data_IF_020364045549
#
_entry.id   IF_020364045549
#
_cell.length_a   1.000
_cell.length_b   1.000
_cell.length_c   1.000
_cell.angle_alpha   90.00
_cell.angle_beta   90.00
_cell.angle_gamma   90.00
#
_symmetry.space_group_name_H-M   'P 1'
#
loop_
_entity.id
_entity.type
_entity.pdbx_description
1 polymer ?
#
# COMPACT_ATOMS: atom_id res chain seq x y z
N UNK A 1 -18.84 11.59 6.08
CA UNK A 1 -17.98 12.37 7.54
C UNK A 1 -17.27 11.76 8.08
N UNK A 2 -16.48 12.09 8.90
CA UNK A 2 -14.86 10.75 9.67
C UNK A 2 -14.60 9.83 9.50
N UNK A 3 -14.52 10.22 7.53
CA UNK A 3 -13.86 8.69 7.96
C UNK A 3 -12.20 8.49 8.44
N UNK A 4 -12.03 6.98 8.44
CA UNK A 4 -10.73 6.91 9.00
C UNK A 4 -9.85 6.07 8.17
N UNK A 5 -9.00 6.58 7.78
CA UNK A 5 -8.27 5.60 6.34
C UNK A 5 -6.89 5.76 6.69
N UNK A 6 -6.21 4.59 7.14
CA UNK A 6 -4.55 4.28 6.83
C UNK A 6 -4.04 3.64 5.76
N UNK A 7 -2.92 4.27 5.95
CA UNK A 7 -2.14 3.76 4.56
C UNK A 7 -0.70 4.21 4.94
N UNK A 8 0.37 3.78 4.15
CA UNK A 8 1.51 3.89 4.24
C UNK A 8 2.24 4.23 3.38
N UNK A 9 2.95 6.19 3.86
CA UNK A 9 2.92 7.01 3.05
C UNK A 9 2.49 7.89 1.93
N UNK A 10 1.25 8.33 2.86
CA UNK A 10 -0.11 9.12 2.00
C UNK A 10 -0.01 9.75 0.87
N UNK A 11 1.22 10.46 0.82
CA UNK A 11 1.34 11.52 -0.32
C UNK A 11 0.96 10.96 -1.68
N UNK A 12 0.86 10.05 -2.53
CA UNK A 12 0.62 9.19 -3.50
C UNK A 12 -1.08 8.69 -3.14
N UNK A 13 -1.60 8.20 -1.99
CA UNK A 13 -2.82 8.12 -1.89
C UNK A 13 -4.23 9.09 -2.00
N UNK A 14 -3.84 10.88 -1.42
CA UNK A 14 -3.83 11.77 -1.53
C UNK A 14 -3.93 12.64 -2.67
N UNK A 15 -2.89 12.17 -3.45
CA UNK A 15 -2.66 13.06 -4.74
C UNK A 15 -3.85 12.41 -5.83
N UNK A 16 -4.05 11.06 -5.89
CA UNK A 16 -4.95 10.22 -6.64
C UNK A 16 -6.50 10.47 -6.22
N UNK A 17 -6.63 10.50 -4.96
CA UNK A 17 -7.90 11.33 -3.91
C UNK A 17 -8.51 12.54 -4.84
N UNK A 18 -7.22 13.05 -4.66
CA UNK A 18 -7.44 15.15 -5.06
C UNK A 18 -7.95 15.16 -6.71
N UNK A 19 -6.89 14.19 -7.46
CA UNK A 19 -7.04 13.44 -8.84
C UNK A 19 -8.46 13.20 -9.13
N UNK A 20 -9.01 12.47 -8.66
CA UNK A 20 -10.59 11.73 -8.49
C UNK A 20 -11.59 12.95 -8.42
N UNK A 21 -11.13 13.94 -7.15
CA UNK A 21 -12.41 14.74 -6.69
C UNK A 21 -12.32 15.82 -7.74
N UNK A 22 -11.55 16.07 -8.65
CA UNK A 22 -11.07 17.09 -9.68
C UNK A 22 -11.65 16.60 -10.91
N UNK A 23 -11.71 15.16 -10.90
CA UNK A 23 -11.93 15.00 -12.75
C UNK A 23 -13.80 14.24 -12.06
N UNK A 24 -14.44 13.94 -10.96
CA UNK A 24 -15.83 14.21 -10.45
C UNK A 24 -15.95 14.84 -9.11
N UNK A 25 -16.72 15.79 -9.86
CA UNK A 25 -17.08 17.20 -9.09
C UNK A 25 -17.95 16.36 -7.64
N UNK A 26 -19.21 15.89 -8.61
CA UNK A 26 -20.33 15.05 -8.07
C UNK A 26 -19.47 14.28 -6.27
N UNK A 27 -18.56 14.14 -6.21
CA UNK A 27 -18.36 13.40 -5.43
C UNK A 27 -17.06 14.03 -4.99
N UNK A 28 -16.60 15.35 -5.11
CA UNK A 28 -16.05 16.01 -4.50
C UNK A 28 -15.61 15.73 -2.84
N UNK A 29 -17.02 16.57 -2.37
CA UNK A 29 -16.87 16.68 -1.00
C UNK A 29 -16.59 14.75 -0.22
N UNK A 30 -17.08 14.31 -0.78
CA UNK A 30 -16.75 12.98 0.19
C UNK A 30 -15.15 12.34 0.03
N UNK A 31 -14.94 12.92 -1.38
CA UNK A 31 -13.72 12.15 -1.66
C UNK A 31 -12.28 13.08 -0.97
N UNK A 32 -12.50 14.31 -0.79
CA UNK A 32 -11.85 15.55 -0.04
C UNK A 32 -12.05 14.99 1.69
N UNK A 33 -13.24 14.36 1.98
CA UNK A 33 -13.46 13.90 3.26
C UNK A 33 -12.44 12.89 3.58
N UNK A 34 -12.14 11.94 2.36
CA UNK A 34 -11.05 10.62 2.71
C UNK A 34 -10.34 11.37 2.64
N UNK A 35 -9.65 12.56 1.55
CA UNK A 35 -8.67 12.89 1.73
C UNK A 35 -8.46 13.73 2.76
N UNK A 36 -8.79 13.97 4.01
CA UNK A 36 -8.38 14.81 4.77
C UNK A 36 -8.22 13.65 6.08
N UNK A 37 -8.82 13.06 5.95
CA UNK A 37 -8.62 12.23 6.99
C UNK A 37 -8.06 10.39 6.79
N UNK A 38 -6.55 10.85 6.15
CA UNK A 38 -5.74 9.71 6.33
C UNK A 38 -4.77 10.00 7.61
N UNK A 39 -4.44 8.86 8.01
CA UNK A 39 -3.76 8.37 9.31
C UNK A 39 -2.51 7.48 8.01
N UNK A 40 -1.16 7.99 8.41
CA UNK A 40 0.03 7.51 7.51
C UNK A 40 0.71 6.51 8.96
N UNK A 41 0.99 5.27 8.09
CA UNK A 41 1.71 4.39 9.40
C UNK A 41 3.15 4.32 8.97
N UNK A 42 3.77 4.90 7.89
CA UNK A 42 4.91 5.47 7.72
C UNK A 42 5.63 6.62 8.97
N UNK A 43 4.82 7.22 9.45
CA UNK A 43 5.60 8.31 10.28
C UNK A 43 6.51 8.10 11.00
N UNK A 44 5.69 6.80 12.13
CA UNK A 44 7.25 6.40 13.00
C UNK A 44 8.17 5.68 12.23
N UNK A 45 8.77 5.70 11.55
CA UNK A 45 9.77 5.48 9.96
C UNK A 45 10.24 6.57 9.48
N UNK A 46 9.60 7.44 9.81
CA UNK A 46 9.89 8.59 8.47
C UNK A 46 10.52 9.63 9.22
N UNK A 47 9.76 9.35 11.34
CA UNK A 47 10.87 10.42 11.91
C UNK A 47 11.96 10.19 12.51
N UNK A 48 12.16 8.37 12.33
CA UNK A 48 13.42 8.18 13.18
C UNK A 48 13.03 7.77 14.41
N UNK A 49 12.02 7.81 15.07
CA UNK A 49 10.88 7.55 15.86
C UNK A 49 10.94 5.85 16.49
N UNK A 50 11.04 5.25 15.46
CA UNK A 50 11.43 3.73 15.05
C UNK A 50 12.36 3.17 14.15
N UNK A 51 12.86 2.67 14.55
CA UNK A 51 14.46 1.95 13.21
C UNK A 51 14.95 0.26 13.45
N UNK A 52 14.86 0.04 12.73
CA UNK A 52 15.69 -1.47 12.76
C UNK A 52 16.73 -2.09 11.83
N UNK A 53 17.59 -2.34 12.26
CA UNK A 53 18.85 -2.18 11.04
C UNK A 53 18.80 -2.91 10.07
N UNK A 54 18.11 -3.73 9.74
CA UNK A 54 17.40 -4.40 8.56
C UNK A 54 16.99 -3.65 7.56
N UNK A 55 16.26 -2.34 7.88
CA UNK A 55 15.69 -1.54 6.81
C UNK A 55 16.83 -0.71 6.01
N UNK A 56 18.19 -0.67 6.68
CA UNK A 56 18.78 -0.20 4.91
C UNK A 56 18.69 0.96 4.91
N UNK A 57 18.41 1.92 5.81
CA UNK A 57 18.26 3.36 5.53
C UNK A 57 16.81 4.17 4.92
N UNK A 58 15.91 2.33 4.76
CA UNK A 58 14.65 2.73 4.12
C UNK A 58 13.35 2.49 4.66
N UNK A 59 12.50 3.34 4.91
CA UNK A 59 11.24 3.13 5.62
C UNK A 59 9.89 2.28 4.88
N UNK A 60 10.27 2.48 3.28
CA UNK A 60 9.36 1.52 2.84
C UNK A 60 8.41 0.42 3.26
N UNK A 61 7.12 -0.15 3.16
CA UNK A 61 6.41 -0.97 3.15
C UNK A 61 7.08 -2.28 3.68
N UNK A 62 8.21 -2.37 2.11
CA UNK A 62 8.46 -3.58 1.59
C UNK A 62 10.54 -3.57 2.28
N UNK A 63 10.86 -2.73 3.16
CA UNK A 63 11.57 -2.94 3.80
C UNK A 63 11.27 -2.87 5.38
N UNK A 64 9.99 -2.22 5.38
CA UNK A 64 9.91 -1.94 6.82
C UNK A 64 9.14 -3.06 7.48
N UNK A 65 8.26 -4.08 6.42
CA UNK A 65 7.45 -5.69 6.56
C UNK A 65 8.57 -6.63 7.05
N UNK A 66 9.55 -6.65 6.66
CA UNK A 66 10.66 -8.13 6.75
C UNK A 66 11.37 -7.93 8.04
N UNK A 67 11.86 -6.79 8.24
CA UNK A 67 12.14 -5.71 9.38
C UNK A 67 11.64 -5.92 10.63
N UNK A 68 10.14 -5.50 10.88
CA UNK A 68 9.55 -5.95 12.11
C UNK A 68 8.75 -7.27 12.38
N UNK A 69 8.90 -7.82 11.08
CA UNK A 69 7.85 -8.95 11.23
C UNK A 69 8.50 -10.31 9.88
N UNK A 70 9.82 -10.85 10.68
CA UNK A 70 10.65 -11.32 10.04
C UNK A 70 10.38 -12.51 9.56
N UNK A 71 8.95 -13.03 10.07
CA UNK A 71 7.90 -14.21 9.38
C UNK A 71 7.59 -14.02 8.14
N UNK A 72 7.45 -12.72 7.82
CA UNK A 72 6.39 -12.61 6.59
C UNK A 72 7.82 -11.78 5.48
N UNK A 73 9.15 -12.03 5.65
CA UNK A 73 10.21 -11.51 4.93
C UNK A 73 9.85 -12.00 3.25
N UNK A 74 9.59 -13.16 3.28
CA UNK A 74 9.66 -13.91 1.31
C UNK A 74 7.94 -13.65 1.34
N UNK A 75 7.36 -12.82 2.02
CA UNK A 75 5.79 -12.90 1.47
C UNK A 75 5.63 -12.19 -0.17
N UNK A 76 6.04 -10.90 -0.74
CA UNK A 76 6.43 -10.25 -1.64
C UNK A 76 7.03 -11.26 -3.05
N UNK A 77 8.64 -11.32 -2.43
CA UNK A 77 8.90 -12.30 -3.18
C UNK A 77 8.70 -13.69 -3.72
N UNK A 78 6.99 -14.54 -2.97
CA UNK A 78 6.38 -14.91 -3.03
C UNK A 78 5.34 -15.41 -4.23
N UNK A 79 4.95 -13.78 -4.38
CA UNK A 79 3.90 -13.34 -5.30
C UNK A 79 4.27 -14.34 -6.21
N UNK A 80 3.04 -14.70 -7.15
CA UNK A 80 3.20 -14.38 -8.72
C UNK A 80 2.99 -13.34 -9.72
N UNK A 81 3.92 -13.13 -10.54
CA UNK A 81 3.55 -11.57 -11.17
C UNK A 81 4.11 -10.31 -10.68
N UNK A 82 3.06 -10.07 -9.47
CA UNK A 82 3.30 -8.69 -9.18
C UNK A 82 4.12 -8.85 -7.65
N UNK A 83 5.53 -7.82 -7.73
CA UNK A 83 6.07 -7.73 -6.56
C UNK A 83 6.64 -6.79 -6.17
N UNK A 84 6.23 -5.50 -7.03
CA UNK A 84 6.37 -4.05 -6.64
C UNK A 84 5.69 -2.84 -7.03
N UNK A 85 5.58 -1.63 -6.34
CA UNK A 85 4.28 -1.05 -7.37
C UNK A 85 4.79 -0.53 -8.53
N UNK A 86 5.88 -0.29 -8.85
CA UNK A 86 5.98 -0.48 -10.58
C UNK A 86 6.04 -1.40 -11.32
N UNK A 87 5.76 -2.83 -10.81
CA UNK A 87 5.06 -3.97 -11.23
C UNK A 87 3.98 -4.05 -11.35
N UNK A 88 3.07 -3.34 -10.63
CA UNK A 88 1.84 -3.47 -10.35
C UNK A 88 1.00 -2.07 -11.33
N UNK A 89 1.97 -1.16 -11.38
CA UNK A 89 1.61 0.03 -12.77
C UNK A 89 1.50 -0.57 -13.61
N UNK A 90 2.75 -1.25 -13.98
CA UNK A 90 2.52 -1.82 -15.49
C UNK A 90 1.63 -3.09 -16.20
N UNK A 91 1.49 -4.04 -15.27
CA UNK A 91 0.32 -4.81 -15.45
C UNK A 91 -0.73 -4.24 -15.18
N UNK A 92 -1.28 -3.32 -14.35
CA UNK A 92 -2.38 -2.50 -14.60
C UNK A 92 -2.76 -1.72 -16.05
N UNK A 93 -1.77 -0.90 -16.44
CA UNK A 93 -1.94 -1.11 -17.80
C UNK A 93 -2.17 -1.66 -18.79
N UNK A 94 -1.31 -3.10 -18.47
CA UNK A 94 -1.41 -4.29 -19.84
C UNK A 94 -2.85 -4.92 -19.52
N UNK A 95 -3.08 -4.78 -18.25
CA UNK A 95 -5.02 -5.18 -18.05
C UNK A 95 -5.84 -4.49 -18.64
N UNK A 96 -5.44 -3.07 -19.22
CA UNK A 96 -6.18 -2.52 -19.90
C UNK A 96 -6.52 -2.53 -21.66
N UNK A 97 -5.04 -2.98 -21.82
CA UNK A 97 -5.34 -3.37 -23.10
C UNK A 97 -5.40 -4.79 -24.13
N UNK A 98 -5.04 -5.89 -22.95
CA UNK A 98 -5.11 -6.94 -23.32
C UNK A 98 -6.58 -7.36 -24.19
N UNK A 99 -6.50 -8.27 -25.06
CA UNK A 99 -7.40 -9.07 -25.25
C UNK A 99 -7.67 -10.37 -24.41
N UNK A 100 -6.90 -10.81 -24.68
CA UNK A 100 -6.70 -12.48 -24.32
C UNK A 100 -7.18 -12.50 -22.69
N UNK A 101 -8.35 -13.87 -23.14
CA UNK A 101 -9.14 -13.39 -21.34
C UNK A 101 -8.31 -14.01 -20.40
N UNK A 102 -7.75 -15.13 -21.07
CA UNK A 102 -6.38 -15.95 -20.08
C UNK A 102 -5.23 -15.21 -19.39
N UNK A 103 -4.89 -14.44 -19.95
CA UNK A 103 -4.07 -13.05 -19.63
C UNK A 103 -4.68 -11.75 -18.51
N UNK A 104 -6.04 -11.70 -18.85
CA UNK A 104 -6.62 -10.52 -18.01
C UNK A 104 -6.97 -11.40 -16.90
N UNK A 105 -7.74 -12.64 -16.67
CA UNK A 105 -7.43 -13.47 -15.80
C UNK A 105 -6.53 -13.64 -14.51
N UNK A 106 -4.98 -14.10 -14.99
CA UNK A 106 -4.01 -14.12 -14.29
C UNK A 106 -3.14 -12.62 -14.07
N UNK A 107 -3.13 -11.79 -14.73
CA UNK A 107 -3.13 -10.32 -14.35
C UNK A 107 -3.82 -9.76 -13.67
N UNK A 108 -5.31 -9.51 -13.40
CA UNK A 108 -6.14 -9.24 -12.40
C UNK A 108 -5.85 -10.00 -11.03
N UNK A 109 -5.86 -11.79 -11.01
CA UNK A 109 -5.41 -12.34 -10.35
C UNK A 109 -4.41 -12.21 -9.59
N UNK A 110 -3.33 -11.51 -10.29
CA UNK A 110 -1.57 -10.94 -9.52
C UNK A 110 -1.72 -10.03 -8.70
N UNK A 111 -2.73 -9.02 -9.29
CA UNK A 111 -3.06 -7.39 -8.67
C UNK A 111 -3.61 -7.61 -7.62
N UNK A 112 -4.42 -8.41 -7.72
CA UNK A 112 -5.34 -8.60 -6.01
C UNK A 112 -5.08 -9.07 -5.28
N UNK A 113 -4.11 -10.67 -5.45
CA UNK A 113 -2.96 -11.14 -4.41
C UNK A 113 -1.98 -10.01 -3.85
N UNK A 114 -1.38 -9.04 -5.19
CA UNK A 114 -0.42 -7.84 -4.46
C UNK A 114 -1.15 -6.96 -3.75
N UNK A 115 -2.50 -6.31 -3.89
CA UNK A 115 -3.39 -5.58 -2.97
C UNK A 115 -3.46 -5.91 -1.62
N UNK A 116 -4.13 -7.29 -1.66
CA UNK A 116 -4.43 -8.11 -0.94
C UNK A 116 -3.12 -8.10 0.67
N UNK A 117 -1.63 -7.94 -0.28
CA UNK A 117 -0.80 -8.28 0.96
C UNK A 117 -0.03 -6.72 1.34
N UNK A 118 -0.30 -5.98 0.25
CA UNK A 118 0.08 -4.64 0.78
C UNK A 118 -1.08 -4.05 2.10
N UNK A 119 -1.53 -4.25 2.36
CA UNK A 119 -3.00 -4.20 3.48
C UNK A 119 -2.83 -4.95 4.65
N UNK A 120 -2.72 -6.43 4.22
CA UNK A 120 -2.21 -6.75 4.95
C UNK A 120 -0.97 -6.70 6.33
N UNK A 121 -0.11 -6.40 4.68
CA UNK A 121 1.75 -6.04 5.85
C UNK A 121 1.40 -4.52 6.65
N UNK A 122 0.36 -3.64 6.21
CA UNK A 122 0.26 -2.67 7.06
C UNK A 122 -0.13 -3.06 8.80
N UNK A 123 -1.46 -4.25 8.69
CA UNK A 123 -2.05 -4.63 9.79
C UNK A 123 -0.86 -5.68 10.87
N UNK A 124 -0.58 -6.26 9.82
CA UNK A 124 1.15 -6.80 11.06
C UNK A 124 2.21 -5.98 10.95
N UNK A 125 2.47 -4.91 10.53
CA UNK A 125 3.15 -3.82 11.25
C UNK A 125 2.55 -3.26 12.85
N UNK A 126 1.52 -2.83 11.91
CA UNK A 126 0.64 -1.85 13.23
C UNK A 126 0.40 -2.57 14.85
N UNK A 127 0.33 -4.36 14.48
CA UNK A 127 0.04 -5.32 15.16
C UNK A 127 1.32 -4.98 16.25
N UNK A 128 2.43 -5.69 15.06
CA UNK A 128 3.69 -5.08 16.42
C UNK A 128 3.90 -4.07 17.13
N UNK A 129 4.02 -2.87 16.36
CA UNK A 129 4.17 -1.60 17.11
C UNK A 129 3.18 -1.11 17.94
N UNK A 130 2.27 -2.02 18.16
CA UNK A 130 1.45 -1.70 19.71
C UNK A 130 1.69 -2.72 20.49
N UNK A 131 2.84 -3.81 20.20
CA UNK A 131 3.31 -4.36 21.22
C UNK A 131 4.09 -3.96 21.77
N UNK A 132 4.97 -3.21 21.26
CA UNK A 132 6.29 -2.35 21.51
C UNK A 132 6.07 -1.18 22.86
N UNK A 133 4.57 -1.08 23.07
CA UNK A 133 3.92 0.52 22.99
C UNK A 133 2.97 -0.04 24.81
N UNK A 134 2.83 -1.37 24.99
CA UNK A 134 2.04 -1.64 25.36
C UNK A 134 2.58 -1.77 27.17
#
# INVERSE_FOLDING_TARGET
KDACVMAFNISFEKSIIHTLADNYPVYEDHLMNIHDNFIDLAIPFQRGDYWEPKMQGHYGLKYALPAIVPEMKDAYPNLDGVHNGGDAMRMFVQLGESTDLDEIVKTKTALLEYCKLDTYAMVRILEKLKQLVA
#
